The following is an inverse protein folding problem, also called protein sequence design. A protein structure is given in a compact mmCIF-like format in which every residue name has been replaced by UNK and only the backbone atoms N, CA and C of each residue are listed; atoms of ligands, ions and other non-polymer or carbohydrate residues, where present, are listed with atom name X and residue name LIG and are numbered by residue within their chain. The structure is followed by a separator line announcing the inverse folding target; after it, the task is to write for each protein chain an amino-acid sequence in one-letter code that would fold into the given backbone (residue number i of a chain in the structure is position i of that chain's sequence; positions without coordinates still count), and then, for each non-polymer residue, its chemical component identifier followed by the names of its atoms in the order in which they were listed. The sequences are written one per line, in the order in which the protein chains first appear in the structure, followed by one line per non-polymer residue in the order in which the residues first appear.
data_IF_521294294214
#
_entry.id   IF_521294294214
#
_cell.length_a   1.000
_cell.length_b   1.000
_cell.length_c   1.000
_cell.angle_alpha   90.00
_cell.angle_beta   90.00
_cell.angle_gamma   90.00
#
_symmetry.space_group_name_H-M   'P 1'
#
loop_
_entity.id
_entity.type
_entity.pdbx_description
1 polymer ?
#
# COMPACT_ATOMS: atom_id res chain seq x y z
N UNK A 1 -12.86 -21.83 1.44
CA UNK A 1 -11.99 -20.49 0.43
C UNK A 1 -11.85 -19.06 1.63
N UNK A 2 -10.74 -19.03 1.73
CA UNK A 2 -10.09 -17.50 2.52
C UNK A 2 -11.19 -16.70 1.56
N UNK A 3 -11.73 -15.64 2.38
CA UNK A 3 -12.54 -14.71 2.61
C UNK A 3 -11.35 -13.38 1.93
N UNK A 4 -11.41 -12.70 0.74
CA UNK A 4 -10.91 -11.84 0.76
C UNK A 4 -10.39 -10.75 1.55
N UNK A 5 -9.46 -10.07 1.67
CA UNK A 5 -9.36 -9.00 2.45
C UNK A 5 -8.35 -7.63 1.39
N UNK A 6 -8.31 -6.45 1.87
CA UNK A 6 -7.87 -5.33 0.81
C UNK A 6 -6.09 -5.46 1.36
N UNK A 7 -5.96 -6.31 2.79
CA UNK A 7 -4.43 -6.74 2.75
C UNK A 7 -3.93 -7.83 1.93
N UNK A 8 -4.51 -8.35 1.61
CA UNK A 8 -4.31 -9.69 0.31
C UNK A 8 -3.64 -8.87 -0.92
N UNK A 9 -3.95 -7.55 -0.91
CA UNK A 9 -3.30 -6.85 -1.95
C UNK A 9 -1.76 -6.61 -2.16
N UNK A 10 -1.37 -6.39 -0.86
CA UNK A 10 -0.56 -6.46 -1.04
C UNK A 10 0.45 -7.74 -1.43
N UNK A 11 0.35 -8.84 -1.13
CA UNK A 11 0.75 -10.32 -1.59
C UNK A 11 0.95 -10.14 -2.95
N UNK A 12 -0.63 -9.83 -3.34
CA UNK A 12 -1.56 -10.52 -4.97
C UNK A 12 -0.26 -9.91 -5.52
N UNK A 13 0.00 -8.03 -5.35
CA UNK A 13 0.86 -7.68 -6.11
C UNK A 13 2.13 -7.03 -5.99
N UNK A 14 2.91 -8.14 -5.19
CA UNK A 14 4.09 -7.81 -4.47
C UNK A 14 4.92 -7.11 -4.15
N UNK A 15 4.11 -6.04 -3.59
CA UNK A 15 3.89 -4.50 -3.44
C UNK A 15 5.29 -4.94 -2.12
N UNK A 16 5.49 -5.40 -0.87
CA UNK A 16 6.73 -5.55 -0.14
C UNK A 16 8.02 -5.90 -1.08
N UNK A 17 7.99 -6.86 -2.35
CA UNK A 17 8.82 -7.14 -3.21
C UNK A 17 9.43 -6.03 -3.89
N UNK A 18 9.00 -4.90 -4.35
CA UNK A 18 9.53 -3.61 -5.06
C UNK A 18 9.40 -2.69 -4.15
N UNK A 19 8.29 -2.65 -3.70
CA UNK A 19 7.95 -1.17 -2.91
C UNK A 19 8.95 -0.98 -1.25
N UNK A 20 10.22 -1.30 -1.23
CA UNK A 20 11.06 -1.49 -0.47
C UNK A 20 10.24 -0.46 1.36
N UNK A 21 9.31 -0.97 1.43
CA UNK A 21 8.79 -0.15 2.15
C UNK A 21 8.68 1.54 1.89
N UNK A 22 8.33 1.89 0.98
CA UNK A 22 8.22 3.67 0.39
C UNK A 22 6.22 3.45 -0.15
N UNK A 23 5.92 1.63 0.09
CA UNK A 23 4.59 1.86 -0.68
C UNK A 23 4.30 0.37 0.24
N UNK A 24 2.66 1.07 0.49
CA UNK A 24 1.77 -0.11 1.19
C UNK A 24 0.25 0.13 0.44
N UNK A 25 -0.69 -0.77 1.04
CA UNK A 25 -2.13 0.00 0.54
C UNK A 25 -2.74 0.43 2.25
N UNK A 26 -3.66 1.12 2.11
CA UNK A 26 -4.40 1.76 3.26
C UNK A 26 -5.76 1.15 3.13
N UNK A 27 -6.50 1.51 4.27
CA UNK A 27 -7.36 1.12 5.02
C UNK A 27 -8.91 1.19 3.91
N UNK A 28 -8.64 1.79 2.56
CA UNK A 28 -9.37 2.22 1.64
C UNK A 28 -8.75 1.07 0.14
N UNK A 29 -8.14 0.80 0.05
CA UNK A 29 -7.63 -0.09 -0.72
C UNK A 29 -6.54 0.53 -1.70
N UNK A 30 -6.30 1.97 -1.52
CA UNK A 30 -5.20 2.93 -2.38
C UNK A 30 -3.93 2.59 -1.93
N UNK A 31 -3.09 2.90 -2.98
CA UNK A 31 -1.88 2.67 -2.52
C UNK A 31 -1.42 4.42 -2.19
N UNK A 32 -0.66 3.62 -1.00
CA UNK A 32 -0.04 4.98 -0.07
C UNK A 32 1.67 5.04 0.16
N UNK A 33 2.11 6.02 0.00
CA UNK A 33 3.68 6.49 -0.44
C UNK A 33 4.01 7.20 0.43
N UNK A 34 5.23 6.74 1.00
CA UNK A 34 5.87 7.08 2.26
C UNK A 34 7.24 7.52 1.61
N UNK A 35 7.51 8.55 1.05
CA UNK A 35 9.22 8.92 0.59
C UNK A 35 9.96 9.03 1.15
N UNK A 36 9.58 9.15 3.04
CA UNK A 36 10.59 9.00 4.11
C UNK A 36 10.12 8.12 4.97
N UNK A 37 11.42 7.17 5.46
CA UNK A 37 11.04 6.22 6.49
C UNK A 37 10.12 7.28 7.55
N UNK A 38 9.26 6.09 7.81
CA UNK A 38 8.36 6.73 9.45
C UNK A 38 8.08 8.34 9.35
N UNK A 39 7.82 8.95 8.38
CA UNK A 39 7.31 10.23 8.00
C UNK A 39 5.67 9.85 7.60
N UNK A 40 4.94 11.28 7.36
CA UNK A 40 3.88 11.30 6.44
C UNK A 40 3.48 10.33 5.06
N UNK A 41 2.33 9.66 5.36
CA UNK A 41 2.56 8.75 3.68
C UNK A 41 0.98 9.78 3.00
N UNK A 42 1.22 9.53 1.91
CA UNK A 42 0.24 10.44 0.89
C UNK A 42 -0.53 9.48 0.46
N UNK A 43 -1.87 8.98 0.18
CA UNK A 43 -2.53 8.77 -0.93
C UNK A 43 -2.53 9.15 -2.21
N UNK A 44 -2.03 8.17 -2.94
CA UNK A 44 -2.10 8.69 -4.37
C UNK A 44 -3.13 8.75 -5.13
N UNK A 45 -4.13 8.19 -4.71
CA UNK A 45 -5.60 8.36 -5.33
C UNK A 45 -6.10 9.91 -5.01
N UNK A 46 -5.62 10.07 -4.05
CA UNK A 46 -6.76 11.91 -3.18
C UNK A 46 -5.52 12.63 -3.83
N UNK A 47 -4.29 12.61 -4.45
CA UNK A 47 -3.56 13.65 -5.37
C UNK A 47 -4.12 13.50 -6.77
N UNK A 48 -4.95 12.20 -7.55
CA UNK A 48 -5.29 13.10 -9.04
C UNK A 48 -6.82 13.43 -8.95
#
# INVERSE_FOLDING_TARGET
MRKWRIENSEETYNISGWGNKYFSINEKGNILVTPQKENYGVDLDELM
#
